data_IF_934226307198
#
_entry.id   IF_934226307198
#
_cell.length_a   1.000
_cell.length_b   1.000
_cell.length_c   1.000
_cell.angle_alpha   90.00
_cell.angle_beta   90.00
_cell.angle_gamma   90.00
#
_symmetry.space_group_name_H-M   'P 1'
#
loop_
_entity.id
_entity.type
_entity.pdbx_description
1 polymer ?
#
# COMPACT_ATOMS: atom_id res chain seq x y z
N UNK A 1 -16.13 6.55 26.29
CA UNK A 1 -16.07 7.96 25.49
C UNK A 1 -15.30 7.87 23.93
N UNK A 2 -15.51 7.51 23.07
CA UNK A 2 -14.45 7.77 21.57
C UNK A 2 -14.24 9.03 21.46
N UNK A 3 -12.91 9.41 21.44
CA UNK A 3 -12.30 10.96 21.17
C UNK A 3 -13.39 10.86 19.86
N UNK A 4 -13.65 11.92 19.01
CA UNK A 4 -14.05 12.41 17.40
C UNK A 4 -13.13 12.67 16.80
N UNK A 5 -12.32 11.68 16.59
CA UNK A 5 -11.23 11.12 15.63
C UNK A 5 -11.73 11.51 14.00
N UNK A 6 -12.89 11.76 13.80
CA UNK A 6 -13.63 11.50 12.47
C UNK A 6 -13.34 12.75 11.90
N UNK A 7 -13.49 13.83 12.80
CA UNK A 7 -13.79 15.39 13.13
C UNK A 7 -12.50 15.73 12.50
N UNK A 8 -11.28 15.54 12.75
CA UNK A 8 -10.15 15.94 13.04
C UNK A 8 -9.19 15.34 11.95
N UNK A 9 -9.45 13.94 11.46
CA UNK A 9 -8.87 13.18 10.55
C UNK A 9 -8.05 14.00 9.58
N UNK A 10 -8.93 14.54 8.72
CA UNK A 10 -8.65 15.53 7.88
C UNK A 10 -7.57 16.40 7.96
N UNK A 11 -7.57 16.87 9.23
CA UNK A 11 -6.22 17.95 9.95
C UNK A 11 -5.07 17.48 9.73
N UNK A 12 -5.05 16.08 11.08
CA UNK A 12 -4.07 15.48 11.16
C UNK A 12 -3.34 14.88 10.05
N UNK A 13 -4.12 14.27 9.14
CA UNK A 13 -3.49 13.97 7.80
C UNK A 13 -2.95 14.71 7.07
N UNK A 14 -3.83 15.93 6.76
CA UNK A 14 -2.88 17.22 6.02
C UNK A 14 -1.69 17.45 6.66
N UNK A 15 -1.68 17.15 8.21
CA UNK A 15 -0.36 18.03 9.11
C UNK A 15 0.89 17.32 8.53
N UNK A 16 0.09 16.13 8.85
CA UNK A 16 1.28 14.41 8.89
C UNK A 16 1.93 14.32 7.12
N UNK A 17 1.10 14.51 5.95
CA UNK A 17 1.36 14.46 5.38
C UNK A 17 2.22 15.28 4.06
N UNK A 18 1.17 16.06 4.30
CA UNK A 18 1.19 17.81 3.51
C UNK A 18 2.23 18.55 4.15
N UNK A 19 2.73 18.89 5.33
CA UNK A 19 3.40 19.64 5.86
C UNK A 19 4.49 18.76 6.46
N UNK A 20 4.31 17.39 6.26
CA UNK A 20 5.34 16.17 7.19
C UNK A 20 6.39 16.73 8.28
N UNK A 21 5.02 17.34 9.47
CA UNK A 21 5.47 17.25 10.59
C UNK A 21 5.28 15.92 11.57
N UNK A 22 6.42 16.47 12.25
CA UNK A 22 6.51 15.12 13.46
C UNK A 22 4.90 14.79 13.78
N UNK A 23 5.21 13.18 14.64
CA UNK A 23 3.68 12.93 15.53
C UNK A 23 3.86 14.16 16.83
N UNK A 24 4.60 14.58 17.37
CA UNK A 24 4.87 15.42 18.44
C UNK A 24 4.71 16.47 18.31
N UNK A 25 5.09 17.34 16.63
CA UNK A 25 4.39 18.59 16.63
C UNK A 25 3.35 18.47 16.19
N UNK A 26 2.31 17.41 15.41
CA UNK A 26 1.08 17.34 15.49
C UNK A 26 -0.14 17.39 16.42
N UNK A 27 0.50 16.50 17.22
CA UNK A 27 -0.09 16.25 18.91
C UNK A 27 0.38 17.71 19.32
N UNK A 28 0.84 18.46 19.42
CA UNK A 28 0.71 20.02 19.97
C UNK A 28 0.41 20.99 19.36
N UNK A 29 0.13 20.94 17.75
CA UNK A 29 -1.34 21.58 17.22
C UNK A 29 -2.56 21.42 17.52
N UNK A 30 -3.16 20.19 17.64
CA UNK A 30 -4.15 19.32 18.10
C UNK A 30 -4.51 19.58 19.20
N UNK A 31 -3.32 19.67 20.09
CA UNK A 31 -4.03 20.31 21.66
C UNK A 31 -4.09 21.89 21.48
N UNK A 32 -3.16 22.50 21.36
CA UNK A 32 -3.38 24.06 20.79
C UNK A 32 -4.88 24.48 20.26
N UNK A 33 -4.78 24.16 18.76
CA UNK A 33 -5.93 24.65 18.07
C UNK A 33 -7.40 23.62 17.93
N UNK A 34 -7.13 22.61 18.49
CA UNK A 34 -8.85 21.63 18.64
C UNK A 34 -8.79 21.21 19.82
N UNK A 35 -8.12 22.26 21.09
CA UNK A 35 -8.10 21.51 22.19
C UNK A 35 -8.32 19.74 22.17
N UNK A 36 -7.68 18.90 21.81
CA UNK A 36 -7.70 17.62 21.83
C UNK A 36 -6.31 17.07 21.76
N UNK A 37 -6.37 16.59 23.18
CA UNK A 37 -4.60 15.80 23.90
C UNK A 37 -5.41 14.68 23.67
N UNK A 38 -4.55 13.69 22.73
CA UNK A 38 -3.99 12.36 22.59
C UNK A 38 -2.97 11.82 22.93
N UNK A 39 -2.65 10.49 23.53
CA UNK A 39 -1.49 9.63 23.88
C UNK A 39 -0.79 9.40 21.64
N UNK A 40 0.21 9.65 22.06
CA UNK A 40 1.04 9.49 20.74
C UNK A 40 0.59 8.14 20.11
N UNK A 41 0.81 6.94 21.09
CA UNK A 41 0.28 5.64 21.07
C UNK A 41 -1.17 5.63 20.34
N UNK A 42 -2.33 6.39 20.70
CA UNK A 42 -3.41 6.86 20.15
C UNK A 42 -3.34 6.92 18.45
N UNK A 43 -2.31 8.43 18.13
CA UNK A 43 -2.14 8.54 16.70
C UNK A 43 -1.73 7.71 16.09
N UNK A 44 -0.64 6.60 16.63
CA UNK A 44 -0.35 5.92 16.20
C UNK A 44 -1.37 4.70 15.28
N UNK A 45 -2.58 4.47 16.33
CA UNK A 45 -3.36 3.30 16.08
C UNK A 45 -4.49 3.71 15.07
N UNK A 46 -4.81 5.28 15.41
CA UNK A 46 -5.73 5.62 13.86
C UNK A 46 -4.74 5.69 12.18
N UNK A 47 -3.56 6.05 12.68
CA UNK A 47 -3.29 6.70 11.64
C UNK A 47 -2.45 4.70 11.18
N UNK A 48 -2.61 3.84 11.50
CA UNK A 48 -2.80 2.58 11.48
C UNK A 48 -4.28 1.93 10.49
N UNK A 49 -4.95 2.43 11.33
CA UNK A 49 -6.24 2.42 11.07
C UNK A 49 -6.73 3.06 9.74
N UNK A 50 -6.15 4.32 9.35
CA UNK A 50 -6.55 4.84 8.33
C UNK A 50 -5.21 4.42 7.04
N UNK A 51 -4.41 4.02 7.20
CA UNK A 51 -3.19 3.27 6.19
C UNK A 51 -2.44 4.47 5.54
N UNK A 52 -2.76 5.35 6.53
CA UNK A 52 -1.80 6.91 6.82
C UNK A 52 -0.35 6.60 7.05
N UNK A 53 0.45 6.27 5.85
CA UNK A 53 2.11 5.75 6.33
C UNK A 53 2.76 7.17 5.38
N UNK A 54 4.27 7.78 5.86
CA UNK A 54 4.80 8.24 5.79
C UNK A 54 4.93 8.17 4.08
N UNK A 55 5.39 6.88 3.93
CA UNK A 55 5.81 6.20 2.66
C UNK A 55 5.26 5.35 1.03
N UNK A 56 3.75 5.32 1.45
CA UNK A 56 3.38 4.92 0.51
C UNK A 56 3.45 5.77 -0.71
N UNK A 57 4.03 6.43 -1.01
CA UNK A 57 4.23 7.80 -2.02
C UNK A 57 5.56 6.69 -2.90
N UNK A 58 6.28 6.19 -1.91
CA UNK A 58 7.49 5.69 -2.50
C UNK A 58 7.50 4.43 -3.32
N UNK A 59 6.32 3.89 -2.61
CA UNK A 59 6.19 2.06 -3.49
C UNK A 59 5.28 2.47 -4.61
N UNK A 60 4.42 3.54 -4.28
CA UNK A 60 3.49 4.25 -5.09
C UNK A 60 3.92 4.38 -6.50
N UNK A 61 5.35 4.94 -6.68
CA UNK A 61 6.04 5.72 -7.57
C UNK A 61 7.31 4.85 -7.78
N UNK A 62 7.57 3.90 -7.25
CA UNK A 62 8.36 2.84 -7.72
C UNK A 62 6.84 1.62 -8.88
N UNK A 63 6.48 1.53 -8.25
CA UNK A 63 5.33 1.00 -9.32
C UNK A 63 4.99 1.41 -10.61
N UNK A 64 4.53 2.65 -10.38
CA UNK A 64 4.61 3.76 -11.94
C UNK A 64 5.86 3.78 -12.07
N UNK A 65 7.11 3.84 -12.11
CA UNK A 65 8.32 3.74 -12.73
C UNK A 65 8.14 2.27 -13.42
N UNK A 66 8.05 1.37 -12.86
CA UNK A 66 8.07 0.04 -13.50
C UNK A 66 7.17 -0.70 -14.38
N UNK A 67 5.56 0.44 -14.28
CA UNK A 67 4.77 -0.01 -15.05
C UNK A 67 5.77 0.57 -16.51
N UNK A 68 5.96 2.10 -16.65
CA UNK A 68 6.46 3.35 -17.37
C UNK A 68 7.67 2.38 -18.78
N UNK A 69 8.04 1.40 -17.60
CA UNK A 69 9.40 1.24 -18.14
C UNK A 69 8.89 -0.19 -19.00
N UNK A 70 7.65 -1.06 -18.47
CA UNK A 70 7.09 -1.99 -19.06
C UNK A 70 6.95 -1.88 -20.45
N UNK A 71 5.94 -0.56 -20.58
CA UNK A 71 4.92 0.04 -21.68
C UNK A 71 6.25 0.76 -22.65
N UNK A 72 6.91 1.14 -22.09
CA UNK A 72 8.07 1.48 -23.03
C UNK A 72 9.08 0.76 -23.82
N UNK A 73 9.21 -0.67 -23.49
CA UNK A 73 9.66 -2.00 -24.10
C UNK A 73 8.63 -2.28 -25.35
N UNK A 74 7.23 -2.43 -25.44
CA UNK A 74 6.78 -2.55 -26.25
C UNK A 74 6.48 -1.78 -27.46
N UNK A 75 6.92 -0.51 -27.35
CA UNK A 75 6.94 0.47 -28.43
C UNK A 75 8.34 0.79 -28.95
N UNK A 76 9.20 -0.17 -28.12
CA UNK A 76 10.52 -0.31 -28.38
C UNK A 76 11.03 -1.05 -30.06
N UNK A 77 10.20 -2.04 -30.01
CA UNK A 77 10.29 -3.37 -30.92
C UNK A 77 9.16 -3.14 -31.93
N UNK A 78 8.60 -2.04 -32.05
CA UNK A 78 7.41 -2.23 -33.54
C UNK A 78 7.99 -1.33 -34.92
N UNK A 79 9.67 -1.58 -35.42
CA UNK A 79 9.33 -1.13 -36.31
C UNK A 79 10.28 -2.39 -37.59
N UNK A 80 9.93 -3.71 -37.03
CA UNK A 80 10.42 -4.87 -37.19
C UNK A 80 9.49 -5.97 -37.25
N UNK A 81 8.30 -5.88 -37.33
CA UNK A 81 7.40 -6.94 -37.45
C UNK A 81 6.46 -7.27 -38.47
N UNK A 82 7.27 -7.12 -39.63
CA UNK A 82 7.01 -7.99 -40.82
C UNK A 82 8.36 -8.62 -41.10
N UNK A 83 8.58 -9.74 -40.79
CA UNK A 83 8.18 -11.08 -40.87
C UNK A 83 9.27 -12.21 -40.34
N UNK A 84 8.82 -12.66 -39.04
CA UNK A 84 9.43 -12.94 -38.24
C UNK A 84 8.64 -14.38 -37.35
N UNK A 85 8.99 -15.26 -37.40
CA UNK A 85 8.14 -16.62 -36.86
C UNK A 85 8.57 -16.50 -35.36
N UNK A 86 9.69 -16.45 -34.97
CA UNK A 86 10.27 -16.66 -33.21
C UNK A 86 9.50 -16.07 -32.27
N UNK A 87 8.28 -15.15 -31.96
CA UNK A 87 7.38 -15.25 -30.95
C UNK A 87 6.50 -16.17 -31.12
N UNK A 88 6.76 -17.27 -31.23
CA UNK A 88 5.40 -18.41 -30.94
C UNK A 88 6.04 -19.68 -29.88
N UNK A 89 7.85 -18.88 -29.84
CA UNK A 89 8.38 -19.83 -28.70
C UNK A 89 8.71 -19.63 -27.17
N UNK A 90 8.02 -18.52 -27.23
CA UNK A 90 8.78 -17.55 -25.27
C UNK A 90 7.09 -18.31 -24.33
N UNK A 91 7.80 -18.86 -23.75
CA UNK A 91 6.64 -19.48 -22.66
C UNK A 91 5.52 -18.33 -21.97
N UNK A 92 4.86 -18.15 -21.85
CA UNK A 92 4.02 -17.15 -21.17
C UNK A 92 4.68 -17.19 -19.18
N UNK A 93 4.49 -15.36 -19.16
CA UNK A 93 4.76 -15.17 -17.51
C UNK A 93 4.05 -16.29 -16.92
N UNK A 94 4.94 -16.65 -16.01
CA UNK A 94 4.13 -17.67 -14.56
C UNK A 94 2.89 -16.68 -13.68
N UNK A 95 2.09 -16.84 -13.92
CA UNK A 95 0.82 -16.38 -13.50
C UNK A 95 0.78 -15.92 -11.97
N UNK A 96 0.86 -14.90 -11.28
CA UNK A 96 0.42 -15.31 -9.65
C UNK A 96 -0.10 -16.15 -9.53
N UNK A 97 0.80 -17.17 -8.48
CA UNK A 97 0.25 -17.90 -7.79
C UNK A 97 -0.79 -17.20 -6.35
N UNK A 98 -2.35 -17.36 -6.70
CA UNK A 98 -2.74 -16.93 -5.94
C UNK A 98 -2.68 -17.65 -4.53
N UNK A 99 -2.51 -16.65 -3.70
CA UNK A 99 -2.93 -17.63 -1.89
C UNK A 99 -3.38 -18.61 -1.88
N UNK A 100 -4.09 -19.64 -2.26
CA UNK A 100 -5.30 -20.13 -1.83
C UNK A 100 -4.29 -21.25 -0.72
N UNK A 101 -4.83 -21.43 0.46
CA UNK A 101 -5.20 -22.83 1.18
C UNK A 101 -3.81 -22.86 1.46
N UNK A 102 -3.95 -22.42 2.78
CA UNK A 102 -3.66 -23.61 4.04
C UNK A 102 -4.28 -24.52 4.50
N UNK A 103 -3.31 -25.51 3.96
CA UNK A 103 -4.31 -26.91 3.89
C UNK A 103 -4.32 -26.89 5.77
N UNK A 104 -5.07 -27.55 6.93
CA UNK A 104 -4.80 -28.57 7.86
C UNK A 104 -5.63 -29.68 7.35
N UNK A 105 -5.10 -30.45 8.12
CA UNK A 105 -5.17 -32.02 7.56
C UNK A 105 -6.65 -32.73 8.08
N UNK A 106 -6.76 -33.44 7.51
CA UNK A 106 -8.47 -34.16 7.55
C UNK A 106 -8.25 -35.69 8.81
N UNK A 107 -8.96 -35.47 9.75
CA UNK A 107 -9.10 -36.35 10.68
C UNK A 107 -8.31 -37.70 10.23
N UNK A 108 -7.72 -38.16 11.01
CA UNK A 108 -7.16 -39.82 10.96
C UNK A 108 -8.27 -40.98 11.81
N UNK A 109 -8.09 -42.39 11.57
CA UNK A 109 -9.29 -43.28 11.74
C UNK A 109 -9.57 -43.44 12.96
N UNK A 110 -10.54 -44.06 13.05
CA UNK A 110 -11.26 -44.67 14.57
C UNK A 110 -10.35 -45.93 14.11
N UNK A 111 -10.18 -46.47 15.59
CA UNK A 111 -9.82 -47.92 16.21
C UNK A 111 -10.46 -48.03 17.40
N UNK A 112 -11.55 -49.41 17.42
CA UNK A 112 -12.16 -50.01 18.58
C UNK A 112 -12.01 -49.86 19.52
#
# INVERSE_FOLDING_TARGET
MTKPWAKNRKEIVRLYIREGRTLQEVKGIMKNMHNFDASIRSYRQWFDKWDVTKYNCKKRQQRRRMLQQYIKQEEACDDRRSNSPALRLLPPPPLPQGTVGRNYCQPGPIDR
#
